data_IF_058577746772
#
_entry.id   IF_058577746772
#
_cell.length_a   1.000
_cell.length_b   1.000
_cell.length_c   1.000
_cell.angle_alpha   90.00
_cell.angle_beta   90.00
_cell.angle_gamma   90.00
#
_symmetry.space_group_name_H-M   'P 1'
#
loop_
_entity.id
_entity.type
_entity.pdbx_description
1 polymer ?
#
# COMPACT_ATOMS: atom_id res chain seq x y z
N UNK A 1 65.41 22.49 0.34
CA UNK A 1 64.58 23.36 0.52
C UNK A 1 63.58 24.47 -0.16
N UNK A 2 62.51 24.23 -0.93
CA UNK A 2 61.53 25.04 -1.64
C UNK A 2 60.52 24.49 -1.59
N UNK A 3 59.56 25.39 -0.47
CA UNK A 3 58.24 24.79 -0.69
C UNK A 3 57.78 25.66 -1.91
N UNK A 4 56.74 25.12 -2.31
CA UNK A 4 56.12 26.22 -3.63
C UNK A 4 54.55 24.78 -3.82
N UNK A 5 53.68 25.45 -4.01
CA UNK A 5 53.04 25.94 -3.40
C UNK A 5 52.06 26.51 -3.44
N UNK A 6 51.09 27.03 -2.55
CA UNK A 6 49.39 26.03 -2.14
C UNK A 6 49.07 26.81 -3.61
N UNK A 7 48.23 25.11 -3.88
CA UNK A 7 48.17 25.86 -5.83
C UNK A 7 46.50 26.68 -5.23
N UNK A 8 46.90 27.89 -4.98
CA UNK A 8 45.63 28.74 -4.78
C UNK A 8 44.51 28.84 -6.25
N UNK A 9 44.25 27.36 -7.08
CA UNK A 9 43.63 28.07 -8.47
C UNK A 9 42.88 27.59 -9.37
N UNK A 10 42.49 26.25 -7.88
CA UNK A 10 41.46 25.97 -7.91
C UNK A 10 40.01 27.06 -7.78
N UNK A 11 39.29 27.35 -8.77
CA UNK A 11 38.29 27.90 -8.16
C UNK A 11 36.94 26.87 -7.61
N UNK A 12 36.52 27.60 -5.97
CA UNK A 12 35.81 26.31 -5.36
C UNK A 12 34.53 26.08 -6.09
N UNK A 13 34.77 24.56 -6.42
CA UNK A 13 33.70 23.85 -7.24
C UNK A 13 32.85 23.09 -6.43
N UNK A 14 31.95 24.34 -6.30
CA UNK A 14 30.64 23.68 -5.42
C UNK A 14 30.03 22.72 -6.50
N UNK A 15 29.29 21.32 -6.06
CA UNK A 15 29.41 20.39 -6.49
C UNK A 15 27.75 20.49 -5.82
N UNK A 16 26.72 20.74 -7.32
CA UNK A 16 25.50 20.90 -6.77
C UNK A 16 24.59 19.51 -6.23
N UNK A 17 24.72 19.56 -5.09
CA UNK A 17 23.61 18.91 -4.48
C UNK A 17 21.98 18.37 -4.94
N UNK A 18 21.64 17.34 -5.92
CA UNK A 18 20.99 16.98 -6.73
C UNK A 18 20.18 16.14 -5.09
N UNK A 19 19.07 17.13 -4.88
CA UNK A 19 18.27 16.37 -4.02
C UNK A 19 17.78 14.90 -4.53
N UNK A 20 17.68 13.67 -4.45
CA UNK A 20 17.11 12.61 -5.08
C UNK A 20 16.06 12.99 -5.01
N UNK A 21 15.05 12.79 -5.94
CA UNK A 21 13.87 13.04 -6.81
C UNK A 21 13.37 12.33 -5.51
N UNK A 22 12.45 13.24 -4.63
CA UNK A 22 11.28 11.90 -3.61
C UNK A 22 10.14 11.44 -4.58
N UNK A 23 10.92 10.04 -4.25
CA UNK A 23 9.69 9.15 -5.21
C UNK A 23 8.27 9.89 -4.14
N UNK A 24 7.50 9.98 -5.21
CA UNK A 24 6.21 10.02 -4.54
C UNK A 24 5.47 8.42 -4.54
N UNK A 25 5.29 8.77 -2.92
CA UNK A 25 4.78 7.05 -2.47
C UNK A 25 3.50 6.33 -3.39
N UNK A 26 3.98 6.02 -4.02
CA UNK A 26 2.94 5.40 -5.13
C UNK A 26 2.30 4.08 -4.64
N UNK A 27 1.15 4.98 -3.74
CA UNK A 27 -0.34 4.27 -2.92
C UNK A 27 -0.84 3.53 -4.30
N UNK A 28 -0.92 1.89 -4.28
CA UNK A 28 -1.60 1.11 -4.94
C UNK A 28 -2.56 0.84 -4.23
N UNK A 29 -3.80 0.89 -4.57
CA UNK A 29 -5.24 -0.11 -3.61
C UNK A 29 -5.29 -1.10 -4.39
N UNK A 30 -5.46 -2.37 -3.37
CA UNK A 30 -6.10 -3.54 -3.89
C UNK A 30 -7.13 -4.30 -3.35
N UNK A 31 -7.99 -5.18 -3.76
CA UNK A 31 -9.15 -5.31 -3.09
C UNK A 31 -8.82 -7.30 -3.06
N UNK A 32 -9.06 -7.76 -1.56
CA UNK A 32 -9.33 -9.02 -1.39
C UNK A 32 -10.43 -9.10 -0.51
N UNK A 33 -10.46 -10.76 -1.02
CA UNK A 33 -11.62 -11.43 -0.20
C UNK A 33 -10.96 -12.29 0.31
N UNK A 34 -11.18 -11.98 1.68
CA UNK A 34 -11.29 -13.35 2.61
C UNK A 34 -12.53 -13.21 3.58
N UNK A 35 -11.92 -15.13 4.32
CA UNK A 35 -12.50 -15.26 6.09
C UNK A 35 -11.71 -15.43 6.63
N UNK A 36 -12.13 -14.48 8.18
CA UNK A 36 -11.30 -14.22 8.77
C UNK A 36 -12.10 -15.01 10.33
N UNK A 37 -11.57 -16.03 11.35
CA UNK A 37 -11.69 -16.14 12.32
C UNK A 37 -11.03 -15.34 13.27
N UNK A 38 -11.64 -14.80 14.05
CA UNK A 38 -11.57 -13.98 15.00
C UNK A 38 -11.94 -14.11 16.62
N UNK A 39 -11.21 -13.88 17.22
CA UNK A 39 -11.56 -13.65 19.11
C UNK A 39 -11.58 -12.80 20.09
N UNK A 40 -13.23 -12.44 19.96
CA UNK A 40 -12.83 -10.93 20.58
C UNK A 40 -13.20 -11.27 22.16
N UNK A 41 -12.74 -10.36 23.08
CA UNK A 41 -12.98 -10.42 24.65
C UNK A 41 -13.71 -8.87 25.05
N UNK A 42 -15.15 -9.73 25.56
CA UNK A 42 -16.29 -9.03 25.40
C UNK A 42 -16.70 -9.25 27.19
N UNK A 43 -16.72 -7.97 27.57
CA UNK A 43 -17.64 -8.17 29.18
C UNK A 43 -19.25 -9.18 29.28
N UNK A 44 -19.26 -9.79 30.37
CA UNK A 44 -20.42 -10.12 30.67
C UNK A 44 -21.73 -9.76 30.60
N UNK A 45 -22.48 -10.18 29.49
CA UNK A 45 -24.16 -9.22 29.23
C UNK A 45 -23.54 -8.48 27.93
N UNK A 46 -22.72 -8.74 27.43
CA UNK A 46 -22.13 -7.45 25.89
C UNK A 46 -22.34 -8.89 24.79
N UNK A 47 -22.81 -8.55 23.65
CA UNK A 47 -22.78 -9.11 22.70
C UNK A 47 -21.18 -8.68 21.82
N UNK A 48 -20.87 -10.29 21.53
CA UNK A 48 -19.88 -10.27 20.79
C UNK A 48 -19.46 -9.50 19.55
N UNK A 49 -20.71 -9.71 18.93
CA UNK A 49 -20.85 -8.94 17.73
C UNK A 49 -20.71 -7.36 17.91
N UNK A 50 -21.69 -6.69 18.54
CA UNK A 50 -21.47 -5.29 18.99
C UNK A 50 -20.11 -4.69 19.58
N UNK A 51 -19.42 -5.59 20.43
CA UNK A 51 -18.15 -5.52 20.48
C UNK A 51 -17.17 -5.36 19.42
N UNK A 52 -17.10 -5.88 19.07
CA UNK A 52 -16.51 -6.03 17.15
C UNK A 52 -16.94 -4.87 16.44
N UNK A 53 -17.97 -4.66 16.07
CA UNK A 53 -17.92 -3.43 15.71
C UNK A 53 -17.31 -2.32 16.09
N UNK A 54 -17.47 -2.21 17.25
CA UNK A 54 -17.09 -0.67 18.09
C UNK A 54 -15.33 -0.64 18.15
N UNK A 55 -14.98 -2.26 18.07
CA UNK A 55 -13.61 -1.82 18.08
C UNK A 55 -12.98 -1.64 16.57
N UNK A 56 -13.48 -2.14 15.49
CA UNK A 56 -13.38 -1.89 14.22
C UNK A 56 -14.27 -0.12 13.88
N UNK A 57 -15.02 -0.03 14.39
CA UNK A 57 -15.34 1.66 14.55
C UNK A 57 -14.38 2.84 14.88
N UNK A 58 -14.23 2.38 15.96
CA UNK A 58 -12.99 2.84 16.83
C UNK A 58 -11.83 2.75 16.31
N UNK A 59 -10.93 1.76 15.26
CA UNK A 59 -10.19 1.77 15.24
C UNK A 59 -9.50 2.82 13.76
N UNK A 60 -10.82 3.56 13.27
CA UNK A 60 -10.86 4.12 12.24
C UNK A 60 -9.75 3.70 10.83
N UNK A 61 -9.15 2.72 10.79
CA UNK A 61 -8.67 1.91 9.72
C UNK A 61 -9.60 0.94 8.79
N UNK A 62 -10.91 0.80 9.37
CA UNK A 62 -11.77 -0.13 8.47
C UNK A 62 -13.07 0.58 8.80
N UNK A 63 -13.95 0.25 7.58
CA UNK A 63 -15.72 0.54 7.57
C UNK A 63 -15.82 -0.72 7.52
N UNK A 64 -17.70 -0.92 8.01
CA UNK A 64 -18.65 -2.26 8.13
C UNK A 64 -19.91 -1.51 7.12
N UNK A 65 -19.58 -2.67 6.31
CA UNK A 65 -20.76 -2.40 4.99
C UNK A 65 -22.00 -3.47 5.52
N UNK A 66 -23.18 -3.16 5.14
CA UNK A 66 -23.97 -3.92 5.07
C UNK A 66 -23.99 -4.79 3.86
N UNK A 67 -24.61 -6.03 3.99
CA UNK A 67 -24.37 -6.90 2.98
C UNK A 67 -24.92 -6.46 1.50
N UNK A 68 -26.47 -5.53 1.74
CA UNK A 68 -26.69 -5.02 0.27
C UNK A 68 -25.36 -4.15 -0.15
N UNK A 69 -25.19 -3.26 0.26
CA UNK A 69 -24.23 -2.07 0.67
C UNK A 69 -23.00 -2.79 -0.78
N UNK A 70 -21.69 -4.10 0.07
CA UNK A 70 -21.24 -4.04 -0.14
C UNK A 70 -21.20 -5.28 -1.17
N UNK A 71 -22.06 -5.89 -2.30
CA UNK A 71 -22.37 -6.67 -3.06
C UNK A 71 -22.61 -5.15 -4.34
N UNK A 72 -22.87 -4.29 -3.80
CA UNK A 72 -23.51 -3.32 -4.79
C UNK A 72 -21.94 -2.76 -5.73
N UNK A 73 -21.27 -2.33 -4.44
CA UNK A 73 -19.91 -2.15 -4.73
C UNK A 73 -18.53 -2.87 -5.56
N UNK A 74 -18.80 -4.60 -4.78
CA UNK A 74 -18.37 -5.16 -5.53
C UNK A 74 -19.18 -5.77 -7.15
N UNK A 75 -20.30 -5.35 -7.34
CA UNK A 75 -20.68 -5.67 -8.83
C UNK A 75 -19.92 -4.39 -9.25
N UNK A 76 -19.73 -3.28 -8.94
CA UNK A 76 -19.01 -2.02 -9.81
C UNK A 76 -17.79 -1.93 -9.84
N UNK A 77 -16.76 -2.70 -8.80
CA UNK A 77 -15.61 -3.29 -8.94
C UNK A 77 -15.47 -4.17 -10.14
N UNK A 78 -16.30 -5.44 -9.76
CA UNK A 78 -16.36 -6.62 -11.00
C UNK A 78 -16.55 -5.94 -12.61
N UNK A 79 -17.23 -4.76 -12.45
CA UNK A 79 -17.42 -4.62 -14.13
C UNK A 79 -16.73 -3.52 -14.78
N UNK A 80 -15.92 -2.61 -13.37
CA UNK A 80 -14.38 -1.88 -13.90
C UNK A 80 -13.02 -2.55 -14.59
N UNK A 81 -12.90 -4.15 -13.76
CA UNK A 81 -11.78 -4.79 -14.25
C UNK A 81 -12.58 -6.06 -15.48
N UNK A 82 -12.29 -5.62 -16.48
CA UNK A 82 -11.68 -6.55 -17.70
C UNK A 82 -11.22 -7.29 -16.85
N UNK A 83 -11.30 -8.77 -15.71
CA UNK A 83 -10.39 -9.27 -15.32
C UNK A 83 -8.89 -9.29 -16.14
N UNK A 84 -7.63 -9.33 -15.66
CA UNK A 84 -6.76 -9.35 -16.65
C UNK A 84 -6.92 -11.78 -17.14
N UNK A 85 -7.28 -11.35 -18.12
CA UNK A 85 -8.18 -13.24 -17.78
C UNK A 85 -6.27 -14.00 -18.24
N UNK A 86 -5.79 -13.21 -17.61
CA UNK A 86 -4.23 -14.62 -17.42
C UNK A 86 -3.74 -14.18 -15.76
N UNK A 87 -3.04 -15.24 -14.79
CA UNK A 87 -2.53 -15.09 -13.67
C UNK A 87 -1.25 -14.61 -14.18
N UNK A 88 -0.81 -13.18 -13.36
CA UNK A 88 0.43 -12.92 -13.75
C UNK A 88 1.78 -13.17 -12.90
N UNK A 89 1.56 -14.95 -12.37
CA UNK A 89 2.23 -15.66 -11.87
C UNK A 89 2.87 -16.98 -12.76
N UNK A 90 2.40 -16.68 -14.00
CA UNK A 90 3.01 -18.02 -14.75
C UNK A 90 3.96 -17.62 -15.50
N UNK A 91 4.90 -18.60 -15.34
CA UNK A 91 6.09 -18.76 -16.17
C UNK A 91 6.29 -18.61 -17.60
N UNK A 92 5.05 -18.73 -18.06
CA UNK A 92 4.97 -19.49 -19.30
C UNK A 92 5.47 -18.33 -20.38
N UNK A 93 5.17 -16.92 -19.75
CA UNK A 93 5.56 -16.23 -20.90
C UNK A 93 7.38 -15.29 -20.71
N UNK A 94 7.73 -16.84 -20.09
CA UNK A 94 9.94 -16.51 -20.35
C UNK A 94 10.23 -17.81 -21.22
N UNK A 95 9.01 -17.78 -22.48
CA UNK A 95 9.61 -18.85 -23.49
C UNK A 95 9.96 -17.84 -24.85
N UNK A 96 10.71 -17.20 -24.88
CA UNK A 96 11.69 -16.67 -26.60
C UNK A 96 11.37 -15.92 -27.09
N UNK A 97 12.07 -14.45 -26.57
CA UNK A 97 12.90 -14.41 -27.74
C UNK A 97 14.05 -13.25 -27.76
#
# INVERSE_FOLDING_TARGET
>A
MRMTDRNAGQPCRVIPFKRPAQREEQLTTSSIAAVIAVTVLHYEGESPETRLLEIIESSGEAEVFDVVDALEEFEEIGQTRAVAEHAVNDNEQMALL
#
